data_IF_069429391636
#
_entry.id   IF_069429391636
#
_cell.length_a   1.000
_cell.length_b   1.000
_cell.length_c   1.000
_cell.angle_alpha   90.00
_cell.angle_beta   90.00
_cell.angle_gamma   90.00
#
_symmetry.space_group_name_H-M   'P 1'
#
loop_
_entity.id
_entity.type
_entity.pdbx_description
1 polymer ?
#
# COMPACT_ATOMS: atom_id res chain seq x y z
N UNK A 1 -9.40 -0.21 -8.56
CA UNK A 1 -10.43 -0.24 -7.14
C UNK A 1 -11.26 -1.73 -7.79
N UNK A 2 -12.95 -1.53 -7.92
CA UNK A 2 -13.78 -2.42 -8.29
C UNK A 2 -13.23 -3.96 -8.87
N UNK A 3 -12.40 -4.03 -10.00
CA UNK A 3 -11.69 -4.88 -10.50
C UNK A 3 -10.79 -6.02 -9.76
N UNK A 4 -10.30 -4.99 -8.86
CA UNK A 4 -8.80 -5.72 -7.93
C UNK A 4 -9.88 -6.25 -7.10
N UNK A 5 -10.94 -5.69 -6.27
CA UNK A 5 -12.22 -5.93 -5.20
C UNK A 5 -12.34 -7.26 -5.43
N UNK A 6 -12.69 -7.73 -6.66
CA UNK A 6 -13.36 -8.75 -7.03
C UNK A 6 -12.13 -9.81 -7.13
N UNK A 7 -11.29 -9.80 -7.46
CA UNK A 7 -10.00 -10.24 -7.57
C UNK A 7 -9.80 -11.19 -5.81
N UNK A 8 -9.97 -9.91 -5.26
CA UNK A 8 -9.78 -10.24 -3.49
C UNK A 8 -10.46 -11.21 -3.24
N UNK A 9 -11.68 -11.18 -3.40
CA UNK A 9 -12.76 -11.75 -3.28
C UNK A 9 -12.72 -13.28 -4.06
N UNK A 10 -12.06 -13.45 -5.09
CA UNK A 10 -12.27 -14.94 -5.93
C UNK A 10 -10.95 -15.31 -6.25
N UNK A 11 -10.52 -15.02 -6.01
CA UNK A 11 -8.42 -15.70 -6.15
C UNK A 11 -8.08 -16.51 -4.23
N UNK A 12 -7.57 -17.74 -4.50
CA UNK A 12 -6.73 -18.41 -3.18
C UNK A 12 -5.57 -17.57 -3.25
N UNK A 13 -4.69 -17.00 -4.21
CA UNK A 13 -3.24 -16.02 -4.30
C UNK A 13 -3.67 -14.72 -3.61
N UNK A 14 -3.25 -14.23 -3.03
CA UNK A 14 -3.36 -12.98 -2.50
C UNK A 14 -2.83 -11.90 -3.49
N UNK A 15 -2.98 -10.66 -3.80
CA UNK A 15 -3.39 -9.39 -4.42
C UNK A 15 -2.91 -8.53 -3.65
N UNK A 16 -1.41 -7.57 -4.17
CA UNK A 16 -1.12 -7.19 -3.63
C UNK A 16 -0.92 -5.49 -4.80
N UNK A 17 -1.13 -4.50 -4.47
CA UNK A 17 -1.58 -3.11 -5.18
C UNK A 17 -1.06 -2.09 -4.53
N UNK A 18 -0.40 -0.61 -4.98
CA UNK A 18 -0.02 0.07 -4.33
C UNK A 18 0.83 1.40 -5.25
N UNK A 19 1.53 0.81 -6.38
CA UNK A 19 2.73 1.44 -7.20
C UNK A 19 2.02 2.78 -7.38
N UNK A 20 0.94 2.42 -7.89
CA UNK A 20 -0.06 3.37 -8.20
C UNK A 20 -1.19 4.18 -7.31
N UNK A 21 -1.04 4.31 -6.37
CA UNK A 21 -1.50 5.22 -4.92
C UNK A 21 -1.04 6.59 -5.22
N UNK A 22 -2.16 7.46 -5.92
CA UNK A 22 -2.09 9.33 -5.77
C UNK A 22 -1.90 9.79 -4.19
N UNK A 23 -0.91 9.82 -3.70
CA UNK A 23 -1.49 10.52 -2.18
C UNK A 23 -1.67 9.01 -1.10
N UNK A 24 -1.99 9.39 -0.02
CA UNK A 24 -2.74 8.88 1.14
C UNK A 24 -3.65 8.32 0.67
N UNK A 25 -4.89 9.09 0.12
CA UNK A 25 -6.46 9.33 -0.09
C UNK A 25 -6.28 8.02 -1.37
N UNK A 26 -5.43 7.74 -2.29
CA UNK A 26 -5.74 7.00 -3.07
C UNK A 26 -5.54 5.66 -2.70
N UNK A 27 -4.83 5.27 -1.73
CA UNK A 27 -4.72 4.32 -0.60
C UNK A 27 -5.79 3.39 0.43
N UNK A 28 -6.49 5.24 1.02
CA UNK A 28 -7.33 4.86 1.72
C UNK A 28 -8.90 4.09 1.17
N UNK A 29 -9.17 4.94 -0.68
CA UNK A 29 -10.20 4.58 -1.09
C UNK A 29 -9.70 2.87 -1.60
N UNK A 30 -8.44 2.43 -1.83
CA UNK A 30 -8.22 0.93 -2.11
C UNK A 30 -8.93 0.13 -1.29
N UNK A 31 -8.16 0.50 0.48
CA UNK A 31 -8.90 -0.06 1.08
C UNK A 31 -9.93 -0.57 1.50
N UNK A 32 -10.80 0.77 1.64
CA UNK A 32 -12.00 0.71 1.73
C UNK A 32 -13.11 0.19 1.19
N UNK A 33 -12.40 -0.25 -0.76
CA UNK A 33 -13.19 -0.66 -1.49
C UNK A 33 -12.89 -2.44 -1.01
N UNK A 34 -11.48 -2.74 -0.15
CA UNK A 34 -11.25 -3.97 -0.38
C UNK A 34 -10.65 -4.53 -1.45
N UNK A 35 -9.74 -3.66 -1.66
CA UNK A 35 -9.06 -3.81 -3.46
C UNK A 35 -7.92 -4.51 -3.33
N UNK A 36 -7.07 -5.04 -1.81
CA UNK A 36 -5.45 -5.23 -1.83
C UNK A 36 -5.83 -6.38 -0.90
N UNK A 37 -4.89 -7.48 -0.87
CA UNK A 37 -4.80 -8.09 0.61
C UNK A 37 -3.34 -7.60 1.34
N UNK A 38 -2.59 -7.00 0.11
CA UNK A 38 -1.42 -6.09 0.63
C UNK A 38 -0.97 -5.03 -0.17
N UNK A 39 -0.61 -3.89 0.84
CA UNK A 39 -0.13 -2.76 0.04
C UNK A 39 1.39 -2.68 -0.35
N UNK A 40 1.84 -1.69 -1.72
CA UNK A 40 3.06 -1.62 -1.90
C UNK A 40 3.30 -0.09 -2.78
N UNK A 41 3.04 0.95 -1.67
CA UNK A 41 3.03 2.04 -2.08
C UNK A 41 4.71 2.94 -2.58
N UNK A 42 4.14 3.38 -3.84
CA UNK A 42 5.48 4.10 -4.45
C UNK A 42 5.74 5.41 -3.68
N UNK A 43 7.02 5.68 -3.13
CA UNK A 43 7.56 6.53 -2.71
C UNK A 43 7.71 8.43 -3.81
N UNK A 44 7.52 8.21 -5.00
CA UNK A 44 7.35 9.51 -5.75
C UNK A 44 6.00 9.92 -5.62
N UNK A 45 4.76 8.69 -5.53
CA UNK A 45 3.15 8.61 -5.99
C UNK A 45 2.58 9.32 -4.23
N UNK A 46 3.07 8.03 -3.67
CA UNK A 46 2.52 8.58 -2.22
C UNK A 46 3.07 9.67 -1.52
N UNK A 47 3.25 10.57 -1.94
CA UNK A 47 4.02 11.86 -0.98
C UNK A 47 5.24 11.81 -0.44
N UNK A 48 6.29 11.14 -0.77
CA UNK A 48 7.54 10.78 -0.65
C UNK A 48 7.44 10.41 1.18
N UNK A 49 8.65 10.56 1.81
CA UNK A 49 8.70 9.95 3.29
C UNK A 49 7.72 10.18 4.46
N UNK A 50 7.18 11.23 4.24
CA UNK A 50 6.01 11.95 5.04
C UNK A 50 4.59 10.62 4.59
N UNK A 51 4.45 10.78 3.16
CA UNK A 51 2.96 9.66 2.15
C UNK A 51 3.99 8.43 2.87
N UNK A 52 4.96 7.84 2.87
CA UNK A 52 5.24 6.54 3.15
C UNK A 52 5.20 5.91 4.55
N UNK A 53 5.21 7.25 5.76
CA UNK A 53 4.68 6.82 7.11
C UNK A 53 3.64 6.92 7.46
N UNK A 54 3.00 7.77 6.65
CA UNK A 54 0.88 7.76 6.97
C UNK A 54 0.78 6.49 6.03
N UNK A 55 1.27 6.14 4.79
CA UNK A 55 0.59 4.88 4.24
C UNK A 55 0.80 3.63 5.53
N UNK A 56 2.44 3.28 6.17
CA UNK A 56 2.48 2.37 6.82
C UNK A 56 1.41 2.73 8.10
N UNK A 57 1.15 3.33 8.60
CA UNK A 57 0.04 3.82 10.13
C UNK A 57 -0.94 3.39 9.72
N UNK A 58 -1.51 3.72 8.52
CA UNK A 58 -2.77 3.57 8.08
C UNK A 58 -3.00 1.88 7.81
N UNK A 59 -1.78 1.00 7.14
CA UNK A 59 -2.17 -0.26 6.66
C UNK A 59 -1.87 -0.83 8.11
N UNK A 60 -1.05 -0.31 9.11
CA UNK A 60 -1.38 -1.19 10.65
C UNK A 60 -2.22 -0.87 11.34
N UNK A 61 -2.40 -0.38 11.19
CA UNK A 61 -4.25 0.34 11.65
C UNK A 61 -5.26 -0.41 11.03
N UNK A 62 -5.31 -1.11 9.95
CA UNK A 62 -6.49 -2.03 9.32
C UNK A 62 -6.03 -3.41 9.62
N UNK A 63 -4.32 -3.92 10.14
CA UNK A 63 -3.87 -5.32 9.94
C UNK A 63 -3.57 -5.59 8.44
N UNK A 64 -2.81 -4.65 7.42
CA UNK A 64 -2.70 -5.03 6.39
C UNK A 64 -0.90 -5.05 6.00
N UNK A 65 -0.46 -5.76 5.93
CA UNK A 65 1.06 -5.79 5.71
C UNK A 65 1.32 -4.73 4.13
N UNK A 66 2.70 -4.40 4.95
CA UNK A 66 3.07 -3.75 3.81
C UNK A 66 4.43 -3.84 2.88
N UNK A 67 4.66 -3.76 1.42
CA UNK A 67 5.92 -3.62 1.03
C UNK A 67 6.21 -2.27 0.21
N UNK A 68 7.28 -1.92 -0.63
CA UNK A 68 7.70 -1.20 -1.14
C UNK A 68 7.73 -1.37 -2.86
N UNK A 69 7.76 -0.27 -3.39
CA UNK A 69 8.04 -0.37 -5.12
C UNK A 69 8.94 0.72 -5.10
N UNK A 70 10.60 0.51 -6.00
CA UNK A 70 11.08 1.09 -6.14
C UNK A 70 11.90 1.84 -5.17
N UNK A 71 12.95 2.68 -5.08
CA UNK A 71 14.23 3.18 -4.68
C UNK A 71 14.42 2.62 -3.18
N UNK A 72 14.92 1.15 -4.04
CA UNK A 72 15.65 0.79 -2.94
C UNK A 72 16.37 1.22 -1.92
N UNK A 73 17.24 2.17 -2.22
CA UNK A 73 18.12 3.13 -1.43
C UNK A 73 17.40 3.82 -0.38
N UNK A 74 16.25 4.32 -0.43
CA UNK A 74 15.40 5.03 0.60
C UNK A 74 14.37 4.15 1.16
N UNK A 75 13.61 3.02 0.41
CA UNK A 75 12.75 2.63 0.86
C UNK A 75 12.64 1.05 1.87
N UNK A 76 14.31 0.99 1.71
CA UNK A 76 14.63 -0.06 2.74
C UNK A 76 14.84 0.10 4.09
N UNK A 77 15.08 1.34 4.26
CA UNK A 77 15.17 2.31 5.63
C UNK A 77 13.44 2.94 6.35
N UNK A 78 12.60 2.88 5.46
CA UNK A 78 11.19 3.05 5.57
C UNK A 78 10.64 1.37 5.76
N UNK A 79 10.63 0.89 5.16
CA UNK A 79 10.75 -0.76 5.42
C UNK A 79 11.02 -1.12 6.71
N UNK A 80 12.06 -0.85 7.21
CA UNK A 80 12.86 -0.88 8.45
C UNK A 80 12.42 -0.31 9.33
N UNK A 81 11.75 0.45 9.32
CA UNK A 81 10.82 1.49 9.93
C UNK A 81 9.21 1.51 10.30
N UNK A 82 8.61 0.70 9.41
CA UNK A 82 6.88 0.09 9.47
C UNK A 82 6.94 -0.71 10.63
N UNK A 83 5.77 -0.90 11.47
CA UNK A 83 5.49 -1.79 12.36
C UNK A 83 5.31 -3.16 12.29
#
# INVERSE_FOLDING_TARGET
MRANARLVRELTSPVQIGENFNLITGMEQALDAGAADYVMPDLDRIGGVTGFMQASALAAGRGIEMSSHLFPEVSAHLLAATP
#
